data_IF_046559047218
#
_entry.id   IF_046559047218
#
_cell.length_a   1.000
_cell.length_b   1.000
_cell.length_c   1.000
_cell.angle_alpha   90.00
_cell.angle_beta   90.00
_cell.angle_gamma   90.00
#
_symmetry.space_group_name_H-M   'P 1'
#
loop_
_entity.id
_entity.type
_entity.pdbx_description
1 polymer ?
#
# COMPACT_ATOMS: atom_id res chain seq x y z
N UNK A 1 2.77 6.77 -8.03
CA UNK A 1 2.06 5.92 -7.32
C UNK A 1 2.39 4.71 -6.85
N UNK A 2 2.44 3.85 -8.20
CA UNK A 2 2.71 2.77 -8.34
C UNK A 2 3.77 1.86 -7.66
N UNK A 3 5.14 2.74 -7.96
CA UNK A 3 6.64 2.14 -7.21
C UNK A 3 6.59 2.18 -6.10
N UNK A 4 5.40 3.32 -5.03
CA UNK A 4 5.61 3.43 -3.47
C UNK A 4 4.62 2.39 -2.86
N UNK A 5 3.56 2.29 -3.76
CA UNK A 5 2.79 1.02 -3.12
C UNK A 5 3.25 -0.18 -3.32
N UNK A 6 4.06 -0.25 -4.64
CA UNK A 6 4.99 -1.39 -4.66
C UNK A 6 5.74 -1.71 -3.15
N UNK A 7 6.34 -0.84 -3.38
CA UNK A 7 7.93 -0.71 -2.46
C UNK A 7 7.10 -1.15 -1.04
N UNK A 8 6.26 -0.75 -0.24
CA UNK A 8 5.77 -1.09 0.73
C UNK A 8 5.06 -2.31 0.84
N UNK A 9 4.13 -2.92 -0.18
CA UNK A 9 3.19 -4.08 -0.07
C UNK A 9 4.37 -5.03 -0.12
N UNK A 10 5.70 -5.03 -0.61
CA UNK A 10 6.58 -5.90 -0.85
C UNK A 10 7.34 -5.98 0.72
N UNK A 11 7.97 -4.99 1.09
CA UNK A 11 8.14 -4.76 2.55
C UNK A 11 7.32 -5.58 4.00
N UNK A 12 6.44 -5.20 3.49
CA UNK A 12 5.47 -5.88 4.53
C UNK A 12 5.26 -7.86 4.21
N UNK A 13 5.19 -8.16 2.89
CA UNK A 13 5.25 -9.35 2.66
C UNK A 13 6.04 -10.09 2.84
N UNK A 14 7.57 -9.52 3.59
CA UNK A 14 9.00 -9.83 3.82
C UNK A 14 9.25 -9.59 4.96
N UNK A 15 8.10 -9.49 5.86
CA UNK A 15 8.07 -9.37 7.29
C UNK A 15 7.90 -11.09 7.67
N UNK A 16 8.73 -11.36 8.78
CA UNK A 16 8.79 -13.00 9.22
C UNK A 16 7.02 -13.29 9.29
N UNK A 17 6.14 -12.74 9.75
CA UNK A 17 4.98 -12.51 10.34
C UNK A 17 3.83 -12.86 9.19
N UNK A 18 4.46 -12.09 7.84
CA UNK A 18 3.57 -12.52 6.87
C UNK A 18 4.08 -13.55 6.03
N UNK A 19 5.00 -15.03 6.81
CA UNK A 19 5.29 -15.99 5.60
C UNK A 19 4.62 -16.44 4.93
N UNK A 20 3.56 -16.74 5.35
CA UNK A 20 2.31 -18.07 4.82
C UNK A 20 1.73 -17.43 3.68
N UNK A 21 2.03 -16.21 3.67
CA UNK A 21 1.14 -15.28 2.58
C UNK A 21 2.30 -15.44 1.07
N UNK A 22 4.00 -15.12 1.78
CA UNK A 22 4.68 -14.91 1.16
C UNK A 22 4.77 -16.28 0.34
N UNK A 23 4.92 -17.36 0.93
CA UNK A 23 5.36 -19.07 0.55
C UNK A 23 3.67 -18.81 -0.80
N UNK A 24 2.80 -18.67 -0.38
CA UNK A 24 1.59 -18.79 -1.52
C UNK A 24 1.77 -17.55 -2.60
N UNK A 25 2.70 -16.36 -2.58
CA UNK A 25 2.99 -15.56 -3.63
C UNK A 25 3.67 -15.80 -4.68
N UNK A 26 5.23 -16.08 -3.40
CA UNK A 26 6.06 -17.10 -4.16
C UNK A 26 5.56 -18.14 -5.16
N UNK A 27 4.83 -19.21 -4.75
CA UNK A 27 4.16 -19.86 -5.57
C UNK A 27 3.28 -19.80 -7.31
N UNK A 28 2.26 -18.86 -6.81
CA UNK A 28 1.86 -18.13 -7.44
C UNK A 28 2.21 -17.19 -8.86
N UNK A 29 3.92 -16.60 -8.31
CA UNK A 29 4.07 -15.64 -9.14
C UNK A 29 5.58 -16.87 -9.93
N UNK A 30 5.59 -18.45 -9.36
CA UNK A 30 6.47 -18.91 -10.03
C UNK A 30 5.27 -19.76 -11.46
N UNK A 31 4.33 -19.79 -10.79
CA UNK A 31 3.41 -20.35 -11.67
C UNK A 31 3.03 -19.44 -13.08
N UNK A 32 3.56 -19.29 -14.31
CA UNK A 32 2.73 -18.69 -15.26
C UNK A 32 1.54 -17.78 -15.27
N UNK A 33 1.67 -16.61 -16.27
CA UNK A 33 0.36 -16.25 -16.56
C UNK A 33 -0.99 -16.42 -16.41
N UNK A 34 -2.03 -16.37 -16.10
CA UNK A 34 -3.48 -16.85 -16.04
C UNK A 34 -4.20 -16.11 -15.38
N UNK A 35 -5.71 -15.54 -15.52
CA UNK A 35 -6.37 -14.91 -15.26
C UNK A 35 -6.74 -15.72 -13.55
N UNK A 36 -6.45 -16.24 -13.33
CA UNK A 36 -6.68 -16.21 -11.70
C UNK A 36 -5.24 -16.32 -10.99
N UNK A 37 -4.42 -16.81 -11.71
CA UNK A 37 -3.11 -16.47 -10.70
C UNK A 37 -3.04 -15.02 -11.02
N UNK A 38 -3.18 -14.36 -11.84
CA UNK A 38 -2.79 -12.91 -11.78
C UNK A 38 -3.96 -11.73 -11.40
N UNK A 39 -5.43 -12.70 -10.76
CA UNK A 39 -6.20 -12.08 -9.89
C UNK A 39 -5.73 -12.27 -8.58
N UNK A 40 -5.21 -13.61 -7.91
CA UNK A 40 -4.78 -13.55 -7.02
C UNK A 40 -3.76 -12.93 -6.79
N UNK A 41 -2.71 -12.65 -7.24
CA UNK A 41 -1.24 -11.57 -7.17
C UNK A 41 -1.66 -10.50 -6.99
N UNK A 42 -2.73 -10.04 -7.84
CA UNK A 42 -3.40 -8.50 -7.70
C UNK A 42 -3.92 -8.44 -6.22
N UNK A 43 -4.73 -9.54 -5.97
CA UNK A 43 -5.35 -9.56 -4.86
C UNK A 43 -4.85 -9.48 -3.24
N UNK A 44 -3.00 -10.10 -3.61
CA UNK A 44 -2.20 -10.12 -2.29
C UNK A 44 -1.63 -8.50 -2.68
N UNK A 45 -1.21 -8.00 -3.54
CA UNK A 45 -0.82 -6.60 -3.99
C UNK A 45 -1.43 -5.40 -3.43
N UNK A 46 -2.82 -5.55 -3.58
CA UNK A 46 -3.68 -4.44 -3.40
C UNK A 46 -3.80 -4.70 -1.21
N UNK A 47 -4.34 -6.34 -1.19
CA UNK A 47 -3.98 -5.92 0.45
C UNK A 47 -2.42 -5.90 1.26
N UNK A 48 -1.33 -6.12 0.56
CA UNK A 48 -0.34 -5.34 1.14
C UNK A 48 -0.32 -4.02 1.19
N UNK A 49 -0.57 -3.33 -0.52
CA UNK A 49 -0.88 -1.65 0.14
C UNK A 49 -2.02 -1.53 0.92
N UNK A 50 -2.91 -2.07 1.39
CA UNK A 50 -3.76 -1.39 2.07
C UNK A 50 -3.50 -1.86 3.54
N UNK A 51 -2.27 -2.65 4.14
CA UNK A 51 -2.16 -2.98 5.43
C UNK A 51 -0.76 -1.91 5.58
N UNK A 52 -0.13 -2.13 4.37
CA UNK A 52 1.42 -1.14 4.68
C UNK A 52 1.79 0.16 5.11
N UNK A 53 0.53 0.89 4.71
CA UNK A 53 0.11 1.81 4.79
C UNK A 53 -0.04 2.81 3.55
N UNK A 54 -1.72 2.58 3.40
CA UNK A 54 -2.69 3.87 1.91
C UNK A 54 -1.79 5.01 1.65
N UNK A 55 -1.78 5.31 0.49
CA UNK A 55 -1.51 6.38 0.05
C UNK A 55 -2.22 7.46 0.66
N UNK A 56 -1.88 8.99 1.36
CA UNK A 56 -2.37 9.82 1.77
C UNK A 56 -2.02 11.10 0.66
N UNK A 57 -3.72 11.89 0.38
CA UNK A 57 -3.57 12.79 -0.48
C UNK A 57 -3.29 14.13 0.32
N UNK A 58 -2.91 15.63 -0.27
CA UNK A 58 -3.40 16.89 -0.13
C UNK A 58 -4.11 17.23 -0.72
N UNK A 59 -5.46 18.11 -0.27
CA UNK A 59 -6.29 18.54 -1.03
C UNK A 59 -6.10 20.63 -0.27
N UNK A 60 -6.73 21.06 -1.44
CA UNK A 60 -6.90 22.43 -1.39
C UNK A 60 -8.35 22.72 -0.79
N UNK A 61 -9.07 23.47 -0.16
CA UNK A 61 -10.69 23.36 0.42
C UNK A 61 -11.03 24.65 -0.62
N UNK A 62 -12.00 24.24 -2.07
CA UNK A 62 -12.12 25.34 -2.51
C UNK A 62 -12.72 26.32 -1.81
N UNK A 63 -13.81 25.68 -0.72
CA UNK A 63 -15.28 26.94 -0.17
C UNK A 63 -14.72 26.27 1.44
N UNK A 64 -15.80 26.90 2.27
CA UNK A 64 -15.96 26.50 3.65
C UNK A 64 -16.74 25.22 3.88
N UNK A 65 -16.50 24.26 4.35
CA UNK A 65 -17.36 23.10 4.94
C UNK A 65 -17.33 23.00 6.38
N UNK A 66 -17.91 22.39 6.81
CA UNK A 66 -17.49 21.40 8.22
C UNK A 66 -18.87 20.34 8.71
N UNK A 67 -17.86 19.84 8.93
CA UNK A 67 -18.59 17.71 9.20
C UNK A 67 -18.36 17.72 11.00
N UNK A 68 -19.28 16.66 11.39
CA UNK A 68 -18.92 16.42 12.26
C UNK A 68 -18.49 14.75 12.80
N UNK A 69 -17.57 14.60 13.17
CA UNK A 69 -16.69 13.19 13.88
C UNK A 69 -17.65 12.36 14.65
N UNK A 70 -17.21 10.73 14.94
CA UNK A 70 -17.69 10.36 15.52
C UNK A 70 -18.28 10.47 16.61
N UNK A 71 -17.11 11.18 17.34
CA UNK A 71 -17.43 11.68 18.72
C UNK A 71 -18.08 12.89 18.97
N UNK A 72 -18.65 13.31 18.35
CA UNK A 72 -19.96 15.05 18.04
C UNK A 72 -18.63 16.18 17.76
N UNK A 73 -17.72 15.96 17.84
CA UNK A 73 -16.69 16.89 17.52
C UNK A 73 -16.66 17.70 16.04
N UNK A 74 -17.30 19.39 16.15
CA UNK A 74 -16.91 19.88 14.92
C UNK A 74 -15.84 20.33 13.94
N UNK A 75 -15.59 19.66 13.27
CA UNK A 75 -14.09 20.06 12.40
C UNK A 75 -14.54 21.44 11.41
N UNK A 76 -13.93 22.24 10.89
CA UNK A 76 -14.58 23.40 10.37
C UNK A 76 -13.51 23.53 9.45
N UNK A 77 -13.65 23.79 7.92
CA UNK A 77 -12.84 23.74 6.87
C UNK A 77 -12.97 25.26 6.36
N UNK A 78 -12.24 25.73 6.24
CA UNK A 78 -11.81 26.96 4.99
C UNK A 78 -11.64 27.17 3.83
N UNK A 79 -11.82 28.06 3.22
CA UNK A 79 -11.41 28.01 1.70
C UNK A 79 -10.12 28.70 1.83
N UNK A 80 -8.87 27.71 1.05
CA UNK A 80 -7.89 27.67 0.90
C UNK A 80 -7.29 26.94 1.83
N UNK A 81 -7.86 26.44 2.94
CA UNK A 81 -7.52 25.16 3.65
C UNK A 81 -6.73 23.98 3.17
N UNK A 82 -5.33 23.83 3.43
CA UNK A 82 -4.80 22.46 3.28
C UNK A 82 -4.99 21.24 4.36
N UNK A 83 -6.43 20.33 3.46
CA UNK A 83 -6.67 18.94 4.52
C UNK A 83 -5.95 18.19 3.78
N UNK A 84 -5.40 17.26 4.32
CA UNK A 84 -4.85 15.80 4.69
C UNK A 84 -5.37 14.57 4.86
N UNK A 85 -6.37 14.42 3.51
CA UNK A 85 -6.96 12.69 3.59
C UNK A 85 -5.60 11.27 4.08
N UNK A 86 -5.94 11.17 4.88
CA UNK A 86 -5.24 9.44 5.17
C UNK A 86 -6.40 8.01 5.10
N UNK A 87 -5.91 7.50 4.58
CA UNK A 87 -6.95 6.42 4.34
C UNK A 87 -6.76 5.27 5.21
N UNK A 88 -5.22 5.83 6.12
CA UNK A 88 -5.09 4.44 7.91
C UNK A 88 -5.91 3.84 7.93
N UNK A 89 -7.22 4.55 8.84
CA UNK A 89 -8.25 4.34 9.37
C UNK A 89 -9.57 3.58 8.46
N UNK A 90 -9.57 4.15 7.75
CA UNK A 90 -10.53 3.64 6.12
C UNK A 90 -10.24 2.73 5.59
N UNK A 91 -8.94 1.75 5.82
CA UNK A 91 -8.37 0.47 4.83
C UNK A 91 -8.68 -0.72 6.59
N UNK A 92 -9.05 -0.34 7.88
CA UNK A 92 -8.90 -0.93 8.90
C UNK A 92 -10.55 -1.10 9.56
N UNK A 93 -11.34 -0.32 8.43
CA UNK A 93 -12.52 -0.12 9.28
C UNK A 93 -13.27 -1.61 8.70
N UNK A 94 -13.84 -2.19 9.87
CA UNK A 94 -14.36 -3.59 10.02
C UNK A 94 -15.84 -3.31 9.29
N UNK A 95 -16.52 -2.44 8.99
CA UNK A 95 -17.84 -1.92 8.37
C UNK A 95 -17.58 -2.09 6.91
N UNK A 96 -16.44 -2.05 6.32
CA UNK A 96 -15.91 -2.09 4.69
C UNK A 96 -15.09 -3.65 4.73
N UNK A 97 -14.29 -3.42 5.41
CA UNK A 97 -13.29 -4.54 5.64
C UNK A 97 -13.46 -5.92 6.68
N UNK A 98 -14.37 -6.86 6.35
CA UNK A 98 -14.57 -8.22 6.99
C UNK A 98 -12.97 -8.35 7.43
N UNK A 99 -12.67 -8.91 8.89
CA UNK A 99 -11.58 -9.07 9.64
C UNK A 99 -10.13 -8.06 8.89
N UNK A 100 -10.55 -7.10 8.74
CA UNK A 100 -9.51 -5.82 8.73
C UNK A 100 -8.21 -5.71 8.84
N UNK A 101 -7.71 -6.37 9.92
CA UNK A 101 -6.15 -7.18 9.63
C UNK A 101 -5.94 -7.98 9.42
N UNK A 102 -6.60 -9.01 8.48
CA UNK A 102 -6.16 -10.11 7.71
C UNK A 102 -5.99 -10.08 6.68
N UNK A 103 -4.93 -10.20 5.92
CA UNK A 103 -4.74 -10.40 4.38
C UNK A 103 -6.08 -11.31 3.46
N UNK A 104 -7.10 -10.82 2.89
CA UNK A 104 -7.72 -12.01 1.89
C UNK A 104 -7.41 -11.13 0.12
N UNK A 105 -6.39 -12.49 -0.32
CA UNK A 105 -6.16 -11.81 -1.79
C UNK A 105 -7.42 -11.99 -2.56
N UNK A 106 -8.84 -12.20 -2.08
CA UNK A 106 -9.98 -12.32 -3.01
C UNK A 106 -10.96 -11.39 -2.70
N UNK A 107 -10.64 -10.82 -2.10
CA UNK A 107 -11.55 -9.16 -1.68
C UNK A 107 -11.95 -8.66 -3.32
N UNK A 108 -13.10 -8.69 -3.26
CA UNK A 108 -13.50 -7.34 -4.64
C UNK A 108 -12.59 -6.49 -5.10
N UNK A 109 -11.61 -5.97 -6.27
CA UNK A 109 -11.17 -5.14 -6.08
C UNK A 109 -11.52 -3.46 -5.69
N UNK A 110 -13.23 -3.57 -6.49
CA UNK A 110 -14.05 -2.23 -6.10
C UNK A 110 -13.78 -1.92 -4.85
N UNK A 111 -13.70 -2.94 -3.77
CA UNK A 111 -13.14 -2.21 -2.14
C UNK A 111 -12.47 -1.62 -2.04
N UNK A 112 -11.42 -1.40 -2.50
CA UNK A 112 -10.31 -0.41 -2.03
C UNK A 112 -10.30 0.58 -2.39
N UNK A 113 -10.37 1.73 -1.15
CA UNK A 113 -10.64 3.45 -2.19
C UNK A 113 -9.60 4.13 -2.59
N UNK A 114 -8.19 3.48 -1.94
CA UNK A 114 -6.85 4.26 -2.25
C UNK A 114 -6.72 4.46 -3.79
N UNK A 115 -7.56 4.10 -4.48
CA UNK A 115 -7.51 4.31 -6.26
C UNK A 115 -7.91 5.70 -6.09
N UNK A 116 -9.34 5.86 -5.47
CA UNK A 116 -9.84 7.34 -5.47
C UNK A 116 -11.37 6.92 -5.78
N UNK A 117 -12.18 7.78 -5.52
CA UNK A 117 -13.90 7.68 -6.05
C UNK A 117 -13.98 8.19 -7.17
N UNK A 118 -12.76 9.19 -7.80
CA UNK A 118 -12.76 10.05 -9.25
C UNK A 118 -12.35 9.33 -10.18
N UNK A 119 -13.31 9.54 -11.62
CA UNK A 119 -13.49 9.44 -12.62
C UNK A 119 -12.02 9.18 -13.52
N UNK A 120 -11.22 9.95 -13.34
CA UNK A 120 -9.95 10.02 -14.13
C UNK A 120 -9.27 9.73 -13.31
N UNK A 121 -9.14 8.69 -12.63
CA UNK A 121 -8.63 7.91 -11.83
C UNK A 121 -8.44 6.43 -12.77
N UNK A 122 -9.72 6.34 -12.76
CA UNK A 122 -9.80 4.83 -13.55
C UNK A 122 -8.63 4.35 -14.97
N UNK A 123 -8.57 5.12 -15.75
CA UNK A 123 -7.16 4.84 -16.39
C UNK A 123 -6.11 4.73 -15.87
N UNK A 124 -5.45 5.63 -15.15
CA UNK A 124 -4.63 5.13 -13.69
C UNK A 124 -4.54 3.73 -13.42
N UNK A 125 -6.24 3.38 -13.17
CA UNK A 125 -6.08 2.28 -12.18
C UNK A 125 -6.17 0.99 -12.69
N UNK A 126 -6.23 0.59 -13.82
CA UNK A 126 -6.02 -0.37 -14.68
C UNK A 126 -4.27 -1.05 -15.30
N UNK A 127 -3.99 0.72 -15.51
CA UNK A 127 -3.01 0.04 -16.16
C UNK A 127 -1.65 0.34 -14.12
N UNK A 128 -2.21 0.71 -13.22
CA UNK A 128 -1.28 0.58 -12.24
C UNK A 128 -1.56 -1.12 -11.66
N UNK A 129 -2.91 -1.69 -11.56
CA UNK A 129 -3.25 -3.04 -11.46
C UNK A 129 -2.58 -4.38 -11.96
N UNK A 130 -2.29 -4.25 -13.41
CA UNK A 130 -1.25 -4.99 -14.33
C UNK A 130 0.51 -4.36 -13.91
N UNK A 131 0.54 -3.55 -13.82
CA UNK A 131 1.81 -3.23 -13.26
C UNK A 131 2.45 -3.73 -11.99
N UNK A 132 1.13 -3.68 -11.06
CA UNK A 132 1.93 -4.13 -9.44
C UNK A 132 1.91 -5.56 -9.94
N UNK A 133 1.05 -6.23 -10.78
CA UNK A 133 1.01 -7.95 -10.50
C UNK A 133 1.97 -8.22 -11.68
N UNK A 134 2.55 -7.69 -12.70
CA UNK A 134 3.92 -7.57 -13.01
C UNK A 134 5.37 -7.85 -12.37
N UNK A 135 5.12 -6.21 -11.67
CA UNK A 135 6.30 -6.36 -10.59
C UNK A 135 6.03 -7.50 -9.62
N UNK A 136 4.94 -7.67 -8.83
CA UNK A 136 5.37 -8.70 -8.24
C UNK A 136 5.61 -10.45 -8.45
N UNK A 137 5.15 -10.17 -9.58
CA UNK A 137 5.50 -12.18 -9.88
C UNK A 137 7.06 -11.41 -10.42
N UNK A 138 8.09 -10.80 -11.18
CA UNK A 138 8.75 -10.20 -11.66
C UNK A 138 10.15 -10.45 -9.95
N UNK A 139 9.65 -10.00 -9.07
CA UNK A 139 10.26 -10.12 -7.80
C UNK A 139 9.99 -10.85 -7.40
N UNK A 140 8.98 -11.56 -6.89
CA UNK A 140 8.68 -13.15 -6.17
C UNK A 140 8.48 -13.73 -6.77
N UNK A 141 8.98 -14.24 -8.02
CA UNK A 141 9.52 -15.87 -8.94
C UNK A 141 11.05 -15.83 -8.34
N UNK A 142 11.62 -14.67 -7.85
CA UNK A 142 12.97 -14.91 -6.79
C UNK A 142 13.21 -16.07 -6.18
N UNK A 143 13.99 -16.97 -6.55
CA UNK A 143 13.77 -18.37 -5.37
C UNK A 143 14.89 -17.88 -4.27
N UNK A 144 14.48 -18.10 -3.14
CA UNK A 144 15.13 -17.30 -1.77
C UNK A 144 15.00 -16.09 -1.64
N UNK A 145 13.80 -15.60 -1.83
CA UNK A 145 13.99 -14.10 -1.70
C UNK A 145 13.86 -13.83 -0.46
N UNK A 146 14.56 -12.49 -0.12
CA UNK A 146 14.16 -11.77 1.71
C UNK A 146 15.24 -11.12 1.40
N UNK A 147 15.17 -10.02 2.39
CA UNK A 147 15.61 -8.99 3.00
C UNK A 147 17.46 -8.75 3.25
N UNK A 148 17.98 -8.17 2.46
CA UNK A 148 19.32 -8.26 2.86
C UNK A 148 19.57 -7.65 4.76
N UNK A 149 19.99 -8.43 5.16
CA UNK A 149 20.53 -8.44 6.46
C UNK A 149 20.98 -6.87 7.16
N UNK A 150 20.55 -6.53 8.01
CA UNK A 150 20.69 -5.60 8.76
C UNK A 150 20.07 -4.02 8.07
N UNK A 151 20.15 -3.05 8.52
CA UNK A 151 19.77 -1.61 7.76
C UNK A 151 18.98 -1.56 6.63
N UNK A 152 19.87 -1.96 5.91
CA UNK A 152 19.77 -2.28 4.29
C UNK A 152 18.44 -2.62 3.69
N UNK A 153 17.93 -4.15 4.42
CA UNK A 153 16.99 -4.60 4.65
C UNK A 153 15.33 -4.16 4.77
N UNK A 154 15.57 -2.77 5.24
CA UNK A 154 14.94 -1.67 6.10
C UNK A 154 14.20 -0.93 5.22
N UNK A 155 12.70 -0.87 5.03
CA UNK A 155 12.05 0.46 4.59
C UNK A 155 12.11 1.57 5.69
N UNK A 156 12.77 2.40 5.76
CA UNK A 156 13.32 3.29 6.73
C UNK A 156 12.27 4.33 6.87
N UNK A 157 11.20 4.66 7.67
CA UNK A 157 10.29 5.38 7.97
C UNK A 157 9.90 6.04 9.19
N UNK A 158 9.08 6.98 9.40
CA UNK A 158 9.05 7.80 10.61
C UNK A 158 7.70 7.89 10.49
N UNK A 159 6.86 7.63 11.40
CA UNK A 159 5.22 7.90 11.83
C UNK A 159 4.83 8.96 11.83
N UNK A 160 3.98 9.61 11.16
CA UNK A 160 3.33 11.05 10.76
C UNK A 160 1.91 10.62 11.79
N UNK A 161 1.30 11.80 11.74
CA UNK A 161 -0.10 12.15 12.47
C UNK A 161 -0.79 11.03 11.55
N UNK A 162 -2.16 10.84 12.38
CA UNK A 162 -3.02 10.15 11.34
C UNK A 162 -2.68 8.46 10.90
N UNK A 163 -1.73 8.08 11.07
CA UNK A 163 -1.13 6.73 10.46
C UNK A 163 -0.55 6.74 9.33
N UNK A 164 -0.08 8.15 8.58
CA UNK A 164 0.24 8.20 7.57
C UNK A 164 1.88 8.32 7.89
N UNK A 165 2.79 8.12 6.96
CA UNK A 165 4.42 7.80 7.10
C UNK A 165 5.28 8.11 6.56
N UNK A 166 6.42 9.29 6.90
CA UNK A 166 7.60 9.45 6.02
C UNK A 166 8.44 8.73 5.46
N UNK A 167 8.92 8.75 4.66
CA UNK A 167 10.50 7.89 4.76
C UNK A 167 11.41 8.43 4.42
N UNK A 168 12.28 7.53 4.67
CA UNK A 168 13.84 8.60 4.88
C UNK A 168 15.02 7.85 3.52
N UNK A 169 15.16 9.10 3.38
CA UNK A 169 17.11 8.45 2.42
C UNK A 169 17.89 7.47 3.12
N UNK A 170 18.54 6.74 2.05
CA UNK A 170 19.54 5.47 2.20
C UNK A 170 20.21 5.97 3.52
N UNK A 171 20.78 6.92 3.61
CA UNK A 171 22.17 7.00 4.72
C UNK A 171 21.43 8.45 6.12
N UNK A 172 19.95 8.68 5.99
CA UNK A 172 19.06 8.75 7.23
C UNK A 172 19.66 10.21 7.23
N UNK A 173 20.07 11.08 6.49
CA UNK A 173 20.12 12.29 6.67
C UNK A 173 18.36 13.45 6.00
N UNK A 174 17.48 12.57 5.35
CA UNK A 174 16.42 14.10 5.00
C UNK A 174 15.46 12.51 4.96
N UNK A 175 13.84 13.55 4.91
CA UNK A 175 12.81 12.41 4.24
C UNK A 175 12.51 12.54 3.17
N UNK A 176 11.97 11.68 2.56
CA UNK A 176 10.96 11.73 1.47
C UNK A 176 9.46 11.30 1.29
N UNK A 177 8.57 11.63 0.45
CA UNK A 177 7.46 11.33 0.31
C UNK A 177 7.46 9.88 -0.27
N UNK A 178 8.36 9.11 -0.98
CA UNK A 178 7.88 7.65 -1.38
C UNK A 178 9.21 6.99 -0.94
N UNK A 179 8.99 5.96 -0.62
CA UNK A 179 9.74 4.49 -0.27
C UNK A 179 11.71 4.84 -1.45
N UNK A 180 12.33 5.34 -0.80
CA UNK A 180 13.72 5.06 -1.14
C UNK A 180 14.66 4.13 -0.65
N UNK A 181 14.23 3.34 -0.24
CA UNK A 181 15.14 2.06 0.65
C UNK A 181 14.36 0.90 0.60
N UNK A 182 15.70 -0.24 0.47
CA UNK A 182 14.70 -1.98 1.03
C UNK A 182 15.90 -2.66 0.10
N UNK A 183 16.77 -2.95 0.43
CA UNK A 183 17.52 -4.17 -0.48
C UNK A 183 17.22 -5.36 0.18
N UNK A 184 17.05 -6.09 -1.17
CA UNK A 184 16.55 -7.52 -1.04
C UNK A 184 17.67 -8.20 -2.08
N UNK A 185 18.12 -9.55 -1.48
CA UNK A 185 18.55 -10.55 -2.25
C UNK A 185 17.74 -11.83 -2.32
N UNK A 186 18.70 -12.78 -3.27
CA UNK A 186 17.95 -13.94 -3.73
C UNK A 186 18.72 -15.12 -4.21
N UNK A 187 18.43 -16.16 -4.20
CA UNK A 187 19.55 -17.13 -4.23
C UNK A 187 19.62 -17.02 -6.16
N UNK A 188 21.29 -17.45 -6.38
CA UNK A 188 21.50 -17.59 -7.92
C UNK A 188 20.62 -18.13 -8.72
#
# INVERSE_FOLDING_TARGET
MVCAQFAQAVDFYLCPEQQAHLDDICRLAAQGSSNESDGLLLGYALEGVRLSGPPGFCREASDADAFTEDDGSQVRIRSGDRVFVSFDAAARDPTHFPDPDAVNPRRPVGAYVHYGAEPLTRLGTEVSQVALVELFRAVFRKKGLRRVPGPQGRLKRVAGPGGYSVFMTEDWGDFSPFPTSLKVMWDE
#
